data_IF_303299991299
#
_entry.id   IF_303299991299
#
_cell.length_a   1.000
_cell.length_b   1.000
_cell.length_c   1.000
_cell.angle_alpha   90.00
_cell.angle_beta   90.00
_cell.angle_gamma   90.00
#
_symmetry.space_group_name_H-M   'P 1'
#
loop_
_entity.id
_entity.type
_entity.pdbx_description
1 polymer ?
#
# COMPACT_ATOMS: atom_id res chain seq x y z
N UNK A 1 24.45 -0.30 11.26
CA UNK A 1 23.83 0.64 11.89
C UNK A 1 22.79 0.04 10.79
N UNK A 2 22.83 0.38 10.19
CA UNK A 2 21.32 0.81 8.94
C UNK A 2 21.06 -1.06 8.51
N UNK A 3 19.98 -1.17 7.97
CA UNK A 3 19.43 -2.53 7.46
C UNK A 3 18.51 -1.99 6.61
N UNK A 4 18.73 -2.41 5.32
CA UNK A 4 18.02 -2.49 4.21
C UNK A 4 17.22 -3.50 3.95
N UNK A 5 16.21 -3.78 3.41
CA UNK A 5 15.41 -4.57 2.98
C UNK A 5 15.89 -4.85 1.00
N UNK A 6 15.97 -5.93 0.72
CA UNK A 6 16.10 -6.39 -0.81
C UNK A 6 15.45 -5.87 -1.92
N UNK A 7 14.47 -5.12 -1.36
CA UNK A 7 13.75 -4.16 -2.47
C UNK A 7 13.21 -3.10 -1.00
N UNK A 8 14.31 -1.90 -0.77
CA UNK A 8 14.26 -0.87 -0.46
C UNK A 8 13.25 0.12 -1.03
N UNK A 9 12.12 0.44 -0.37
CA UNK A 9 10.99 1.51 -0.49
C UNK A 9 11.56 2.73 -0.96
N UNK A 10 11.38 3.37 -2.28
CA UNK A 10 11.77 5.35 -2.47
C UNK A 10 10.60 5.06 -3.04
N UNK A 11 10.50 6.88 -2.38
CA UNK A 11 9.50 7.48 -2.80
C UNK A 11 9.85 8.90 -3.38
N UNK A 12 9.53 9.57 -3.92
CA UNK A 12 9.46 10.76 -5.04
C UNK A 12 8.74 11.60 -4.27
N UNK A 13 8.85 13.08 -3.96
CA UNK A 13 8.16 14.15 -4.65
C UNK A 13 7.15 14.22 -5.09
N UNK A 14 5.59 14.28 -4.30
CA UNK A 14 4.67 14.76 -5.34
C UNK A 14 4.66 16.42 -6.36
N UNK A 15 5.97 17.31 -5.18
CA UNK A 15 5.98 18.48 -4.97
C UNK A 15 7.40 19.08 -5.62
N UNK A 16 7.91 18.07 -5.67
CA UNK A 16 9.63 18.34 -6.27
C UNK A 16 10.35 17.06 -6.48
N UNK A 17 10.76 17.20 -7.38
CA UNK A 17 11.25 15.39 -7.88
C UNK A 17 12.62 15.41 -7.70
N UNK A 18 13.79 16.61 -6.94
CA UNK A 18 14.99 15.93 -6.29
C UNK A 18 14.94 15.83 -5.43
N UNK A 19 13.64 15.89 -3.83
CA UNK A 19 13.29 15.26 -3.03
C UNK A 19 13.09 14.02 -2.51
N UNK A 20 13.81 13.38 -2.52
CA UNK A 20 13.31 11.56 -2.52
C UNK A 20 14.09 11.19 -1.20
N UNK A 21 12.91 10.19 -0.92
CA UNK A 21 13.29 9.40 0.38
C UNK A 21 13.39 8.02 -0.33
N UNK A 22 14.41 7.70 0.57
CA UNK A 22 14.83 5.80 0.66
C UNK A 22 14.44 4.98 2.57
N UNK A 23 14.09 3.91 2.70
CA UNK A 23 13.96 3.09 3.84
C UNK A 23 14.61 2.13 3.47
N UNK A 24 15.10 2.44 5.10
CA UNK A 24 16.08 1.61 5.85
C UNK A 24 15.56 0.80 7.11
N UNK A 25 15.68 0.36 7.81
CA UNK A 25 15.55 0.82 9.14
C UNK A 25 15.04 2.15 9.74
N UNK A 26 15.74 3.34 9.32
CA UNK A 26 15.37 4.62 9.17
C UNK A 26 14.90 5.27 7.91
N UNK A 27 14.15 6.32 7.42
CA UNK A 27 14.07 6.88 6.30
C UNK A 27 15.23 7.65 6.60
N UNK A 28 15.54 7.83 4.88
CA UNK A 28 16.79 8.65 4.50
C UNK A 28 15.88 9.71 3.51
N UNK A 29 16.32 10.78 3.33
CA UNK A 29 15.76 12.09 2.79
C UNK A 29 16.77 12.91 1.67
N UNK A 30 16.74 12.75 0.61
CA UNK A 30 17.40 13.91 -0.10
C UNK A 30 16.62 15.06 -0.46
N UNK A 31 17.36 15.75 -1.27
CA UNK A 31 16.80 17.24 -1.50
C UNK A 31 17.61 17.53 -2.89
N UNK A 32 18.55 16.71 -3.33
CA UNK A 32 19.51 16.89 -4.65
C UNK A 32 19.25 15.87 -5.89
N UNK A 33 18.33 14.81 -5.92
CA UNK A 33 18.11 14.06 -6.53
C UNK A 33 18.87 12.75 -6.51
N UNK A 34 18.69 12.68 -5.37
CA UNK A 34 19.66 10.99 -4.58
C UNK A 34 21.25 11.84 -4.57
N UNK A 35 21.70 12.30 -4.79
CA UNK A 35 23.38 12.71 -4.58
C UNK A 35 23.63 13.03 -3.29
N UNK A 36 22.92 13.40 -2.46
CA UNK A 36 23.29 13.57 -0.74
C UNK A 36 22.14 13.34 0.03
N UNK A 37 22.36 11.91 1.23
CA UNK A 37 21.43 11.67 2.35
C UNK A 37 21.40 11.91 3.26
N UNK A 38 20.41 12.79 4.17
CA UNK A 38 20.25 12.69 5.65
C UNK A 38 19.44 11.63 6.46
N UNK A 39 20.08 11.36 7.62
CA UNK A 39 18.67 10.53 8.01
C UNK A 39 17.20 11.64 8.88
N UNK A 40 16.03 11.20 8.23
CA UNK A 40 14.94 11.72 8.47
C UNK A 40 14.39 11.30 9.60
N UNK A 41 14.34 9.96 10.38
CA UNK A 41 13.67 9.14 11.12
C UNK A 41 14.67 8.29 12.16
N UNK A 42 14.22 8.28 13.73
CA UNK A 42 14.87 7.18 14.32
C UNK A 42 14.75 5.73 13.65
N UNK A 43 14.98 4.99 14.15
CA UNK A 43 14.77 3.56 14.14
C UNK A 43 13.14 3.09 14.27
N UNK A 44 12.16 3.48 12.47
CA UNK A 44 10.88 3.03 12.95
C UNK A 44 10.30 1.45 13.26
N UNK A 45 11.72 0.34 13.35
CA UNK A 45 10.78 -1.21 13.34
C UNK A 45 11.45 -1.58 14.80
N UNK A 46 10.63 -2.31 14.85
CA UNK A 46 10.44 -3.35 16.41
C UNK A 46 12.05 -3.14 16.92
N UNK A 47 12.88 -3.24 16.13
CA UNK A 47 14.44 -3.33 15.92
C UNK A 47 14.56 -4.78 17.12
N UNK A 48 14.22 -5.61 17.17
CA UNK A 48 14.08 -6.95 17.79
C UNK A 48 15.68 -7.71 17.21
N UNK A 49 16.22 -7.65 18.42
CA UNK A 49 17.68 -8.27 18.10
C UNK A 49 17.77 -9.59 17.76
N UNK A 50 17.03 -10.64 18.05
CA UNK A 50 17.17 -12.01 18.59
C UNK A 50 16.28 -12.64 16.78
N UNK A 51 16.27 -11.53 15.93
CA UNK A 51 15.52 -11.76 14.71
C UNK A 51 16.36 -11.09 13.94
N UNK A 52 17.61 -10.57 14.04
CA UNK A 52 18.51 -9.87 13.24
C UNK A 52 19.61 -10.96 13.10
N UNK A 53 19.66 -12.39 12.83
CA UNK A 53 20.84 -13.17 12.70
C UNK A 53 21.02 -13.04 11.14
N UNK A 54 21.91 -13.88 10.76
CA UNK A 54 22.75 -14.20 9.76
C UNK A 54 21.52 -15.08 9.10
N UNK A 55 21.08 -14.41 7.78
CA UNK A 55 20.47 -14.92 6.73
C UNK A 55 20.95 -16.59 5.65
N UNK A 56 19.73 -16.88 5.88
CA UNK A 56 19.52 -18.32 5.12
C UNK A 56 19.99 -19.30 6.18
N UNK A 57 19.92 -18.73 7.36
CA UNK A 57 20.25 -19.73 8.43
C UNK A 57 21.44 -20.41 8.76
N UNK A 58 21.79 -21.78 9.87
CA UNK A 58 23.26 -22.09 9.71
C UNK A 58 23.62 -23.06 8.59
N UNK A 59 23.20 -23.08 7.38
CA UNK A 59 23.28 -24.43 6.57
C UNK A 59 23.78 -23.33 4.86
N UNK A 60 22.69 -22.72 4.90
CA UNK A 60 22.72 -21.92 3.42
C UNK A 60 23.07 -20.14 3.48
N UNK A 61 24.00 -20.00 4.68
CA UNK A 61 24.45 -18.51 5.00
C UNK A 61 24.39 -17.86 3.47
N UNK A 62 23.03 -16.88 4.03
CA UNK A 62 23.40 -15.43 2.64
C UNK A 62 24.38 -14.34 2.66
N UNK A 63 25.40 -14.39 1.90
CA UNK A 63 26.43 -13.62 2.16
C UNK A 63 26.28 -12.30 1.42
N UNK A 64 25.03 -12.25 0.86
CA UNK A 64 25.00 -11.00 -0.20
C UNK A 64 24.11 -9.37 0.93
N UNK A 65 24.17 -10.66 2.08
CA UNK A 65 23.39 -9.36 3.09
C UNK A 65 22.24 -8.57 3.01
N UNK A 66 21.45 -9.33 1.36
CA UNK A 66 20.30 -8.40 1.05
C UNK A 66 19.21 -8.56 2.04
N UNK A 67 18.64 -9.86 2.44
CA UNK A 67 17.89 -10.48 3.36
C UNK A 67 17.59 -9.80 4.62
N UNK A 68 17.82 -8.74 4.98
CA UNK A 68 17.61 -8.23 6.03
C UNK A 68 16.31 -8.10 6.37
N UNK A 69 15.93 -8.13 8.47
CA UNK A 69 14.83 -8.09 9.18
C UNK A 69 14.90 -7.03 9.20
N UNK A 70 13.32 -6.81 9.98
CA UNK A 70 13.46 -4.90 11.11
C UNK A 70 14.33 -3.93 9.75
N UNK A 71 12.76 -4.01 8.99
CA UNK A 71 13.77 -2.78 7.78
C UNK A 71 12.03 -2.11 7.34
N UNK A 72 12.29 -0.86 6.80
CA UNK A 72 11.02 -0.46 6.48
C UNK A 72 10.53 -0.50 4.76
N UNK A 73 9.36 -0.99 4.91
CA UNK A 73 9.04 -1.80 3.16
C UNK A 73 8.20 -1.15 2.29
N UNK A 74 7.24 0.20 2.89
CA UNK A 74 7.05 0.99 2.19
C UNK A 74 7.03 2.68 3.03
N UNK A 75 7.18 3.58 2.13
CA UNK A 75 7.00 5.07 2.17
C UNK A 75 6.11 5.44 1.13
N UNK A 76 4.88 6.00 1.95
CA UNK A 76 3.94 6.68 1.13
C UNK A 76 4.24 7.91 1.18
N UNK A 77 4.32 9.11 0.38
CA UNK A 77 3.79 10.50 0.82
C UNK A 77 2.28 11.18 0.51
N UNK A 78 1.81 11.85 1.26
CA UNK A 78 0.69 12.57 0.46
C UNK A 78 0.76 13.64 -0.45
N UNK A 79 -0.19 13.44 -1.48
CA UNK A 79 -0.16 14.25 -2.32
C UNK A 79 -0.81 15.43 -2.16
N UNK A 80 -1.86 15.72 -1.13
CA UNK A 80 -2.14 16.79 -0.68
C UNK A 80 -1.52 17.92 0.74
N UNK A 81 -0.81 17.00 1.10
CA UNK A 81 0.31 17.91 2.37
C UNK A 81 1.82 17.30 2.28
N UNK A 82 2.73 17.89 1.85
CA UNK A 82 4.63 17.50 1.42
C UNK A 82 4.84 16.96 2.77
N UNK A 83 4.35 17.49 3.85
CA UNK A 83 4.91 17.20 5.38
C UNK A 83 4.32 15.78 5.67
N UNK A 84 3.13 15.33 5.26
CA UNK A 84 2.63 14.11 5.77
C UNK A 84 3.38 12.66 4.74
N UNK A 85 3.61 12.01 6.05
CA UNK A 85 4.74 10.68 5.29
C UNK A 85 3.79 9.73 6.22
N UNK A 86 3.48 8.48 5.57
CA UNK A 86 3.29 6.91 6.30
C UNK A 86 4.60 6.21 5.63
N UNK A 87 4.90 5.38 6.78
CA UNK A 87 5.39 4.11 6.81
C UNK A 87 5.27 3.10 6.96
N UNK A 88 5.31 1.74 6.63
CA UNK A 88 5.19 0.61 6.79
C UNK A 88 6.82 -0.17 7.22
N UNK A 89 6.58 -1.03 8.11
CA UNK A 89 8.16 -2.10 8.20
C UNK A 89 7.27 -3.73 7.67
N UNK A 90 7.95 -4.16 7.33
CA UNK A 90 8.15 -5.72 7.36
C UNK A 90 8.33 -6.62 8.54
N UNK A 91 8.08 -5.80 9.95
CA UNK A 91 7.86 -6.34 11.27
C UNK A 91 6.32 -5.81 11.71
N UNK A 92 5.71 -5.51 11.00
CA UNK A 92 4.19 -4.74 11.26
C UNK A 92 3.87 -3.31 11.67
N UNK A 93 4.72 -2.58 11.55
CA UNK A 93 4.80 -1.12 11.77
C UNK A 93 4.08 -0.34 11.73
N UNK A 94 3.35 0.53 11.57
CA UNK A 94 3.28 1.57 11.05
C UNK A 94 3.27 2.70 11.70
N UNK A 95 3.99 4.20 10.98
CA UNK A 95 4.05 5.28 11.00
C UNK A 95 3.33 6.65 10.41
N UNK A 96 3.81 7.50 10.91
CA UNK A 96 3.29 8.77 10.58
C UNK A 96 4.10 9.92 10.90
N UNK A 97 4.58 10.75 10.53
CA UNK A 97 4.82 12.13 10.66
C UNK A 97 3.84 12.97 9.81
N UNK A 98 3.44 14.18 10.52
CA UNK A 98 3.01 15.01 9.58
C UNK A 98 3.43 16.86 9.99
N UNK A 99 5.04 16.40 10.10
CA UNK A 99 5.47 17.82 10.08
C UNK A 99 7.08 17.16 9.33
N UNK A 100 6.73 17.10 8.41
CA UNK A 100 8.33 16.78 7.62
C UNK A 100 9.10 15.88 8.33
N UNK A 101 9.07 14.88 9.21
CA UNK A 101 9.73 13.67 9.38
C UNK A 101 10.50 14.53 10.81
N UNK A 102 9.84 15.75 11.63
CA UNK A 102 10.54 16.17 12.32
C UNK A 102 10.05 14.95 13.83
N UNK A 103 8.90 14.75 14.08
CA UNK A 103 8.35 13.98 15.00
C UNK A 103 7.71 12.97 13.95
N UNK A 104 8.08 11.48 14.62
CA UNK A 104 6.84 10.16 14.04
C UNK A 104 5.72 9.51 15.10
N UNK A 105 4.76 9.39 14.90
CA UNK A 105 3.46 8.80 15.59
C UNK A 105 3.85 7.17 15.30
N UNK A 106 3.66 6.37 16.09
CA UNK A 106 3.63 5.24 15.68
C UNK A 106 1.93 4.74 15.92
N UNK A 107 1.30 4.21 14.58
CA UNK A 107 -0.42 4.32 14.34
C UNK A 107 -0.89 2.99 13.98
N UNK A 108 -0.19 1.63 14.30
CA UNK A 108 -0.24 0.54 14.01
C UNK A 108 -1.34 0.44 14.38
N UNK A 109 -2.67 -0.29 13.91
CA UNK A 109 -4.37 -0.95 14.31
C UNK A 109 -3.92 -1.57 15.55
N UNK A 110 -4.63 -1.74 16.29
CA UNK A 110 -4.96 -3.00 17.80
C UNK A 110 -6.29 -3.59 16.45
N UNK A 111 -5.13 -4.56 16.73
CA UNK A 111 -5.50 -6.12 16.10
C UNK A 111 -5.07 -5.94 14.59
N UNK A 112 -4.10 -5.52 14.05
CA UNK A 112 -3.23 -6.21 13.17
C UNK A 112 -2.53 -7.29 13.48
N UNK A 113 -2.10 -7.79 12.62
CA UNK A 113 -1.69 -9.08 13.11
C UNK A 113 -0.09 -8.91 13.03
N UNK A 114 0.61 -9.32 14.69
CA UNK A 114 1.88 -9.19 14.64
C UNK A 114 2.83 -9.56 13.75
N UNK A 115 3.88 -9.44 13.33
CA UNK A 115 4.86 -9.59 12.39
C UNK A 115 4.59 -9.98 10.73
N UNK A 116 3.36 -9.18 10.73
CA UNK A 116 2.82 -9.42 9.41
C UNK A 116 3.63 -8.40 8.41
N UNK A 117 3.60 -8.22 6.99
CA UNK A 117 4.55 -7.73 6.37
C UNK A 117 3.31 -6.55 5.86
N UNK A 118 4.01 -4.92 5.64
CA UNK A 118 3.15 -4.27 5.26
C UNK A 118 3.79 -3.26 3.69
N UNK A 119 3.68 -4.33 2.95
CA UNK A 119 4.15 -3.47 1.35
C UNK A 119 3.04 -2.53 0.91
N UNK A 120 2.46 -2.02 1.38
CA UNK A 120 1.79 -0.78 0.90
C UNK A 120 1.17 -0.04 1.67
N UNK A 121 0.90 0.97 1.84
CA UNK A 121 0.45 2.23 2.23
C UNK A 121 -0.93 2.73 1.37
N UNK A 122 -2.06 3.06 0.98
CA UNK A 122 -2.34 3.74 0.39
C UNK A 122 -2.99 4.83 0.93
N UNK A 123 -2.24 6.09 0.69
CA UNK A 123 -3.04 7.54 0.95
C UNK A 123 -3.72 7.94 0.59
N UNK A 124 -4.95 8.20 0.92
CA UNK A 124 -6.15 9.00 0.49
C UNK A 124 -5.23 10.35 -0.78
N UNK A 125 -5.71 10.18 -1.81
CA UNK A 125 -5.89 11.45 -2.80
C UNK A 125 -6.35 12.80 -2.54
N UNK A 126 -7.29 12.50 -1.63
CA UNK A 126 -8.43 13.68 -0.78
C UNK A 126 -7.59 14.25 0.03
N UNK A 127 -7.25 13.66 1.09
CA UNK A 127 -7.39 14.17 2.24
C UNK A 127 -5.84 13.20 3.02
N UNK A 128 -4.80 13.93 3.51
CA UNK A 128 -3.81 13.35 3.95
C UNK A 128 -3.60 12.48 5.32
N UNK A 129 -4.32 12.78 5.72
CA UNK A 129 -5.11 12.10 7.02
C UNK A 129 -5.83 10.74 6.62
N UNK A 130 -5.86 10.39 5.89
CA UNK A 130 -6.98 9.61 5.09
C UNK A 130 -5.94 8.32 4.80
N UNK A 131 -5.64 6.92 4.90
CA UNK A 131 -4.84 6.00 4.57
C UNK A 131 -5.58 4.75 4.70
N UNK A 132 -5.42 3.87 3.84
CA UNK A 132 -5.99 2.38 3.99
C UNK A 132 -4.57 1.69 3.85
N UNK A 133 -4.51 0.41 4.97
CA UNK A 133 -3.62 -0.52 5.15
C UNK A 133 -3.83 -1.80 4.93
N UNK A 134 -2.89 -2.44 4.37
CA UNK A 134 -3.17 -3.84 4.06
C UNK A 134 -1.79 -4.47 4.77
N UNK A 135 -2.39 -5.68 5.80
CA UNK A 135 -0.95 -6.55 6.10
C UNK A 135 -1.27 -8.09 5.80
N UNK A 136 -0.24 -7.77 5.62
CA UNK A 136 0.40 -9.86 4.74
C UNK A 136 0.80 -10.54 5.72
N UNK A 137 0.08 -11.38 6.36
CA UNK A 137 0.42 -12.88 7.07
C UNK A 137 0.95 -13.99 6.50
N UNK A 138 0.62 -14.01 4.88
CA UNK A 138 0.71 -15.11 3.96
C UNK A 138 2.05 -16.15 4.92
N UNK A 139 3.41 -15.41 5.14
CA UNK A 139 4.50 -16.26 4.89
C UNK A 139 4.43 -16.64 6.49
N UNK A 140 3.62 -16.20 7.56
CA UNK A 140 3.15 -16.46 8.83
C UNK A 140 2.17 -17.72 8.74
N UNK A 141 2.14 -17.91 7.93
CA UNK A 141 0.98 -19.45 7.67
C UNK A 141 -0.32 -18.65 7.59
N UNK A 142 -0.99 -17.41 7.47
CA UNK A 142 -1.83 -16.45 8.50
C UNK A 142 -2.44 -15.93 6.77
N UNK A 143 -3.03 -16.45 5.95
CA UNK A 143 -3.67 -15.99 4.89
C UNK A 143 -5.33 -15.19 5.01
N UNK A 144 -5.48 -14.73 5.87
CA UNK A 144 -6.66 -13.73 6.19
C UNK A 144 -6.53 -12.33 5.89
N UNK A 145 -7.63 -11.94 5.10
CA UNK A 145 -7.42 -10.45 4.51
C UNK A 145 -7.57 -9.54 5.71
N UNK A 146 -6.40 -8.60 5.78
CA UNK A 146 -6.30 -7.91 6.93
C UNK A 146 -6.55 -6.40 6.68
N UNK A 147 -7.19 -5.40 6.46
CA UNK A 147 -7.49 -4.97 5.80
C UNK A 147 -8.00 -3.51 6.54
N UNK A 148 -7.59 -2.33 6.43
CA UNK A 148 -7.87 -0.90 7.54
C UNK A 148 -7.96 0.16 6.77
N UNK A 149 -8.83 1.04 7.44
CA UNK A 149 -8.73 2.53 6.91
C UNK A 149 -8.90 2.82 8.06
N UNK A 150 -8.27 4.60 7.77
CA UNK A 150 -8.18 6.14 9.00
C UNK A 150 -8.85 6.89 8.14
N UNK A 151 -9.14 7.70 8.72
CA UNK A 151 -9.36 9.38 8.33
C UNK A 151 -8.64 10.22 9.38
N UNK A 152 -7.97 9.90 10.38
CA UNK A 152 -7.69 10.65 11.23
C UNK A 152 -5.85 10.53 11.52
N UNK A 153 -5.01 10.31 10.91
CA UNK A 153 -3.55 9.96 10.93
C UNK A 153 -3.56 8.60 11.87
N UNK A 154 -4.76 7.89 11.62
CA UNK A 154 -4.40 6.45 12.54
C UNK A 154 -4.34 6.35 14.04
N UNK A 155 -5.11 7.65 14.22
CA UNK A 155 -5.81 7.77 16.04
C UNK A 155 -6.77 6.86 16.39
N UNK A 156 -7.91 6.27 14.78
CA UNK A 156 -8.75 5.19 14.89
C UNK A 156 -8.46 4.36 13.05
N UNK A 157 -8.79 3.57 13.84
CA UNK A 157 -8.67 2.64 12.76
C UNK A 157 -10.45 1.62 12.57
N UNK A 158 -10.72 1.24 11.09
CA UNK A 158 -11.94 1.01 10.97
C UNK A 158 -11.06 -0.75 10.02
N UNK A 159 -11.59 -2.27 10.60
CA UNK A 159 -11.97 -2.96 9.22
C UNK A 159 -12.43 -2.84 8.41
N UNK A 160 -12.37 -3.16 6.84
CA UNK A 160 -13.29 -3.02 5.88
C UNK A 160 -12.42 -4.41 5.26
N UNK A 161 -12.63 -5.30 5.83
CA UNK A 161 -12.26 -6.71 5.17
C UNK A 161 -13.17 -7.98 4.67
N UNK A 162 -14.53 -7.62 5.43
CA UNK A 162 -15.05 -8.39 6.08
C UNK A 162 -15.87 -9.20 4.69
N UNK A 163 -15.79 -8.41 3.50
CA UNK A 163 -16.61 -9.16 2.62
C UNK A 163 -15.51 -9.67 1.21
N UNK A 164 -14.59 -9.82 1.94
CA UNK A 164 -13.50 -10.30 1.17
C UNK A 164 -13.41 -11.49 1.00
N UNK A 165 -12.31 -12.47 0.31
CA UNK A 165 -12.03 -13.99 0.93
C UNK A 165 -11.65 -13.97 1.69
N UNK A 166 -12.08 -15.14 2.94
CA UNK A 166 -11.23 -14.96 4.22
C UNK A 166 -9.92 -16.11 4.24
N UNK A 167 -9.42 -16.11 2.86
CA UNK A 167 -8.49 -16.92 2.85
C UNK A 167 -7.24 -16.55 1.46
N UNK A 168 -7.68 -15.15 1.12
CA UNK A 168 -6.66 -14.48 0.40
C UNK A 168 -6.09 -13.37 0.90
N UNK A 169 -4.64 -12.98 1.45
CA UNK A 169 -4.23 -11.88 1.85
C UNK A 169 -4.32 -10.98 0.67
N UNK A 170 -4.51 -9.38 1.48
CA UNK A 170 -4.21 -8.08 0.33
C UNK A 170 -3.10 -7.76 0.85
N UNK A 171 -2.87 -7.24 -0.50
CA UNK A 171 -1.40 -6.96 -0.70
C UNK A 171 -1.35 -4.87 -1.14
N UNK A 172 -2.39 -4.72 -1.38
CA UNK A 172 -2.80 -3.30 -1.67
C UNK A 172 -3.75 -3.05 -1.78
N UNK A 173 -4.00 -1.76 -1.05
CA UNK A 173 -5.37 -0.78 -1.33
C UNK A 173 -5.01 0.35 -2.00
N UNK A 174 -5.53 1.48 -2.53
CA UNK A 174 -5.65 2.47 -3.15
C UNK A 174 -7.46 2.91 -3.23
N UNK A 175 -7.49 3.92 -3.51
CA UNK A 175 -8.22 4.94 -3.65
C UNK A 175 -8.76 5.74 -5.11
N UNK A 176 -9.64 6.08 -5.41
CA UNK A 176 -9.79 6.54 -6.98
C UNK A 176 -9.57 8.03 -6.73
N UNK A 177 -8.44 8.70 -6.99
CA UNK A 177 -8.68 9.82 -7.23
C UNK A 177 -9.59 10.70 -7.93
N UNK A 178 -10.63 10.16 -8.60
CA UNK A 178 -11.89 11.16 -9.51
C UNK A 178 -12.94 9.91 -8.80
N UNK A 179 -13.12 9.44 -7.62
CA UNK A 179 -14.62 8.94 -7.41
C UNK A 179 -13.89 8.84 -5.65
N UNK A 180 -14.48 9.48 -4.58
CA UNK A 180 -14.49 9.41 -3.10
C UNK A 180 -15.32 8.15 -2.47
N UNK A 181 -14.29 7.34 -2.20
CA UNK A 181 -14.94 5.89 -1.34
C UNK A 181 -14.84 4.73 -2.64
N UNK A 182 -14.19 5.42 -3.94
CA UNK A 182 -13.88 4.38 -4.63
C UNK A 182 -12.94 3.24 -4.57
N UNK A 183 -13.00 2.68 -3.98
CA UNK A 183 -11.68 1.58 -3.55
C UNK A 183 -11.18 0.37 -4.83
N UNK A 184 -9.79 -0.02 -5.07
CA UNK A 184 -9.74 -0.67 -5.43
C UNK A 184 -8.48 -1.90 -4.57
N UNK A 185 -8.79 -3.16 -4.38
CA UNK A 185 -7.82 -4.07 -3.65
C UNK A 185 -7.00 -5.10 -4.34
N UNK A 186 -5.79 -5.35 -4.17
CA UNK A 186 -5.19 -6.39 -5.15
C UNK A 186 -4.62 -7.42 -3.94
N UNK A 187 -4.99 -8.92 -4.22
CA UNK A 187 -4.91 -9.78 -3.61
C UNK A 187 -4.01 -10.89 -3.81
N UNK A 188 -3.66 -11.67 -2.64
CA UNK A 188 -3.13 -12.95 -3.51
C UNK A 188 -3.98 -14.03 -4.31
N UNK A 189 -4.89 -13.53 -4.80
CA UNK A 189 -5.57 -13.88 -5.72
C UNK A 189 -6.93 -13.39 -6.98
N UNK A 190 -6.32 -11.99 -6.79
CA UNK A 190 -7.17 -11.66 -8.12
C UNK A 190 -7.64 -9.80 -7.68
N UNK A 191 -8.35 -9.33 -7.85
CA UNK A 191 -8.72 -7.60 -7.86
C UNK A 191 -10.13 -7.86 -7.31
N UNK A 192 -10.31 -6.81 -6.27
CA UNK A 192 -11.55 -6.38 -5.51
C UNK A 192 -11.61 -4.62 -5.69
N UNK A 193 -13.03 -4.64 -5.98
CA UNK A 193 -13.74 -3.10 -5.90
C UNK A 193 -14.70 -2.53 -4.90
N UNK A 194 -14.60 -1.77 -4.54
CA UNK A 194 -15.57 -1.43 -3.31
C UNK A 194 -16.18 0.54 -3.78
N UNK A 195 -17.66 0.41 -3.75
CA UNK A 195 -17.94 2.15 -3.92
C UNK A 195 -18.28 2.50 -2.37
N UNK A 196 -18.21 2.01 -1.58
CA UNK A 196 -18.19 2.42 -0.02
C UNK A 196 -17.19 2.49 0.96
N UNK A 197 -16.13 2.57 0.31
CA UNK A 197 -15.32 2.49 1.34
C UNK A 197 -14.61 1.45 2.38
N UNK A 198 -15.18 0.28 1.18
CA UNK A 198 -14.48 -0.89 1.60
C UNK A 198 -15.72 -1.91 2.36
N UNK A 199 -16.68 -0.73 2.65
CA UNK A 199 -17.84 -1.96 3.25
C UNK A 199 -18.72 -2.73 2.84
N UNK A 200 -18.32 -3.16 1.37
CA UNK A 200 -18.44 -4.13 0.41
C UNK A 200 -17.41 -3.94 -0.75
N UNK A 201 -17.18 -5.58 -0.90
CA UNK A 201 -16.51 -5.81 -2.01
C UNK A 201 -16.71 -6.57 -3.07
N UNK A 202 -16.65 -6.17 -4.43
CA UNK A 202 -17.23 -7.10 -5.57
C UNK A 202 -15.84 -7.60 -5.89
N UNK A 203 -15.56 -8.75 -6.54
CA UNK A 203 -14.31 -9.48 -7.58
C UNK A 203 -14.53 -8.32 -9.21
N UNK A 204 -13.63 -8.02 -9.39
CA UNK A 204 -13.32 -7.62 -10.40
C UNK A 204 -12.63 -8.58 -11.35
N UNK A 205 -13.91 -8.79 -12.04
CA UNK A 205 -13.54 -10.30 -13.54
C UNK A 205 -13.52 -9.59 -14.64
N UNK A 206 -12.65 -9.19 -15.27
CA UNK A 206 -11.64 -8.43 -16.46
C UNK A 206 -11.36 -9.34 -17.27
N UNK A 207 -11.39 -10.83 -17.49
CA UNK A 207 -10.33 -11.63 -18.15
C UNK A 207 -8.74 -11.73 -17.34
N UNK A 208 -9.09 -11.61 -16.27
CA UNK A 208 -8.11 -11.46 -15.20
C UNK A 208 -7.92 -13.57 -14.61
N UNK A 209 -6.95 -13.83 -14.97
CA UNK A 209 -6.38 -15.12 -14.42
C UNK A 209 -6.39 -14.99 -12.65
N UNK A 210 -6.62 -16.15 -11.83
CA UNK A 210 -5.76 -16.65 -10.42
C UNK A 210 -4.82 -15.36 -10.18
N UNK A 211 -4.55 -14.66 -9.63
CA UNK A 211 -2.57 -14.70 -9.46
C UNK A 211 -2.70 -13.55 -8.62
N UNK A 212 -1.48 -13.23 -7.89
CA UNK A 212 -1.04 -12.05 -6.95
C UNK A 212 -1.00 -10.60 -7.56
N UNK A 213 -1.66 -9.87 -6.94
CA UNK A 213 -1.64 -8.36 -7.66
C UNK A 213 -1.38 -7.52 -6.42
N UNK A 214 0.33 -6.91 -7.06
CA UNK A 214 1.32 -6.72 -5.52
C UNK A 214 0.92 -4.91 -5.59
N UNK A 215 0.47 -4.66 -6.86
CA UNK A 215 0.39 -2.78 -6.52
C UNK A 215 -0.52 -2.17 -7.78
N UNK A 216 -1.09 -1.62 -7.38
CA UNK A 216 -2.41 -0.65 -8.29
C UNK A 216 -2.09 0.54 -8.47
N UNK A 217 -2.28 1.13 -9.25
CA UNK A 217 -1.79 2.62 -10.03
C UNK A 217 -3.61 3.40 -10.70
N UNK A 218 -4.14 3.90 -9.70
CA UNK A 218 -5.18 5.09 -10.87
C UNK A 218 -3.95 6.04 -11.92
N UNK A 219 -4.79 6.31 -13.09
CA UNK A 219 -3.78 7.25 -14.19
C UNK A 219 -4.98 7.83 -14.28
N UNK A 220 -5.37 9.05 -14.35
CA UNK A 220 -6.21 10.31 -14.97
C UNK A 220 -6.82 10.31 -16.01
N UNK A 221 -5.47 10.47 -17.10
CA UNK A 221 -6.02 10.11 -18.18
C UNK A 221 -5.72 8.97 -19.08
N UNK A 222 -6.05 7.91 -19.83
CA UNK A 222 -7.60 7.84 -19.95
C UNK A 222 -8.32 7.54 -18.77
N UNK A 223 -8.41 8.06 -17.90
CA UNK A 223 -9.05 6.88 -16.52
C UNK A 223 -8.59 5.84 -16.14
N UNK A 224 -7.57 5.13 -16.60
CA UNK A 224 -7.58 3.78 -16.42
C UNK A 224 -6.77 3.20 -14.95
N UNK A 225 -7.33 2.00 -14.48
CA UNK A 225 -6.41 0.97 -13.58
C UNK A 225 -5.18 0.69 -13.98
N UNK A 226 -3.73 0.97 -13.67
CA UNK A 226 -3.22 0.03 -14.09
C UNK A 226 -2.79 -1.15 -12.63
N UNK A 227 -2.45 -2.48 -12.96
CA UNK A 227 -2.10 -3.23 -12.27
C UNK A 227 -1.17 -4.55 -12.65
N UNK A 228 -0.08 -4.66 -11.33
CA UNK A 228 1.33 -4.96 -11.42
C UNK A 228 0.59 -6.80 -11.00
N UNK A 229 0.80 -7.41 -11.61
CA UNK A 229 0.74 -8.69 -11.00
C UNK A 229 2.32 -9.43 -10.55
N UNK A 230 1.92 -10.93 -9.89
CA UNK A 230 3.31 -11.84 -9.95
C UNK A 230 3.45 -12.48 -11.12
N UNK A 231 4.36 -12.15 -11.43
CA UNK A 231 4.55 -13.54 -13.03
C UNK A 231 4.02 -13.14 -14.28
N UNK A 232 3.06 -12.24 -14.31
CA UNK A 232 2.40 -12.35 -15.59
C UNK A 232 2.43 -10.72 -15.84
N UNK A 233 3.29 -9.78 -15.84
CA UNK A 233 3.32 -8.50 -16.35
C UNK A 233 2.38 -7.49 -15.65
N UNK A 234 2.23 -6.58 -16.54
CA UNK A 234 1.23 -5.20 -16.50
C UNK A 234 0.09 -5.90 -17.16
N UNK A 235 -1.11 -5.41 -16.26
CA UNK A 235 -2.73 -5.36 -16.56
C UNK A 235 -3.19 -3.91 -16.75
N UNK A 236 -3.84 -3.21 -17.36
CA UNK A 236 -4.32 -2.19 -18.24
C UNK A 236 -6.02 -2.40 -17.93
N UNK A 237 -6.61 -1.89 -17.08
CA UNK A 237 -8.25 -1.42 -17.13
C UNK A 237 -8.22 -0.51 -17.92
N UNK A 238 -8.43 0.14 -19.08
CA UNK A 238 -8.98 1.24 -19.80
C UNK A 238 -10.27 1.91 -19.46
N UNK A 239 -10.77 2.77 -19.28
CA UNK A 239 -11.74 3.13 -18.93
C UNK A 239 -12.73 3.11 -17.49
N UNK A 240 -12.19 3.25 -16.36
CA UNK A 240 -12.31 2.83 -15.04
C UNK A 240 -14.31 3.83 -15.01
N UNK A 241 -14.25 4.36 -15.82
CA UNK A 241 -15.62 4.93 -15.78
C UNK A 241 -16.97 4.76 -15.58
N UNK A 242 -17.12 3.31 -16.12
CA UNK A 242 -18.07 2.73 -16.52
C UNK A 242 -18.26 1.67 -15.42
N UNK A 243 -17.12 1.38 -14.38
CA UNK A 243 -17.12 0.58 -13.45
C UNK A 243 -17.20 1.86 -11.77
N UNK A 244 -16.99 2.76 -12.04
CA UNK A 244 -17.22 4.29 -11.11
C UNK A 244 -18.55 4.65 -10.73
N UNK A 245 -19.35 4.12 -12.01
CA UNK A 245 -20.81 4.37 -12.40
C UNK A 245 -21.62 3.59 -12.21
N UNK A 246 -21.04 2.07 -11.84
CA UNK A 246 -21.90 0.90 -12.07
C UNK A 246 -22.50 1.07 -10.54
N UNK A 247 -23.75 1.98 -9.59
CA UNK A 247 -24.51 1.73 -8.65
C UNK A 247 -25.06 0.26 -8.94
N UNK A 248 -25.78 0.53 -7.38
CA UNK A 248 -26.58 -1.10 -7.36
C UNK A 248 -27.91 -0.62 -8.05
N UNK A 249 -28.40 0.40 -8.52
CA UNK A 249 -29.46 1.05 -9.23
C UNK A 249 -29.22 1.35 -10.43
N UNK A 250 -27.99 1.10 -11.20
CA UNK A 250 -27.61 0.65 -12.64
C UNK A 250 -27.54 -0.58 -13.12
N UNK A 251 -27.40 -1.92 -11.74
CA UNK A 251 -27.41 -3.14 -11.69
C UNK A 251 -28.44 -3.33 -11.65
N UNK A 252 -29.68 -2.63 -11.44
CA UNK A 252 -31.22 -3.16 -11.76
C UNK A 252 -31.54 -2.58 -12.73
N UNK A 253 -31.08 -2.34 -13.51
CA UNK A 253 -31.60 -0.73 -14.56
C UNK A 253 -31.69 -2.38 -15.67
N UNK A 254 -32.95 -2.59 -16.71
CA UNK A 254 -32.78 -3.32 -17.46
C UNK A 254 -32.02 -2.83 -19.08
N UNK A 255 -31.19 -1.82 -18.47
CA UNK A 255 -30.52 -1.09 -19.81
C UNK A 255 -29.87 0.31 -19.42
N UNK A 256 -28.77 0.72 -18.67
CA UNK A 256 -27.69 1.70 -18.76
C UNK A 256 -26.88 1.96 -20.16
N UNK A 257 -26.66 3.27 -20.78
CA UNK A 257 -25.85 3.28 -21.55
C UNK A 257 -24.71 4.40 -20.43
N UNK A 258 -23.64 4.12 -20.61
CA UNK A 258 -22.32 4.70 -20.08
C UNK A 258 -21.62 5.73 -20.94
N UNK A 259 -21.44 7.54 -20.51
CA UNK A 259 -20.84 8.33 -21.47
C UNK A 259 -19.67 7.47 -22.09
N UNK A 260 -19.30 7.78 -23.25
CA UNK A 260 -17.80 7.44 -23.81
C UNK A 260 -16.94 8.57 -23.25
N UNK A 261 -15.69 8.07 -23.46
CA UNK A 261 -14.52 9.08 -23.18
C UNK A 261 -14.63 10.56 -24.56
N UNK A 262 -14.36 11.17 -24.99
CA UNK A 262 -13.99 12.48 -26.12
C UNK A 262 -12.96 11.18 -26.34
N UNK A 263 -12.52 10.68 -27.76
CA UNK A 263 -11.28 10.03 -28.62
C UNK A 263 -10.35 10.70 -28.34
#
# INVERSE_FOLDING_TARGET
>A
KYRFNWTAPIAVSYHNPNEVYIGANVVFRSTDGGSHWKVLSPDLTRNDKAKQGLTGGPVDHDISGAENYDTIQSISLARTNPKVIWVGTDDGLVWVTRNGGKTWQRVTPSGAPAWARVYQIGVSPFHAGSAYLSFDAHELGNNRPYVYRTSNYGRSWHRIDRSLPQNSSVLVVREDPNDRGFLVAGTMTGVYYSHDHGAHWHPLTANLPTLPVWDLKFVHHPDSLVLASHGRGLWVLDNLKPLEAFTHQVAQSPFTLFKTQPG
#
